data_IF_187583660349
#
_entry.id   IF_187583660349
#
_cell.length_a   1.000
_cell.length_b   1.000
_cell.length_c   1.000
_cell.angle_alpha   90.00
_cell.angle_beta   90.00
_cell.angle_gamma   90.00
#
_symmetry.space_group_name_H-M   'P 1'
#
loop_
_entity.id
_entity.type
_entity.pdbx_description
1 polymer ?
#
# COMPACT_ATOMS: atom_id res chain seq x y z
N UNK A 1 20.76 -3.85 -17.60
CA UNK A 1 20.70 -3.75 -19.05
C UNK A 1 19.47 -3.91 -19.99
N UNK A 2 18.76 -2.97 -19.85
CA UNK A 2 17.70 -3.61 -21.14
C UNK A 2 16.17 -2.24 -20.31
N UNK A 3 16.78 -1.42 -19.80
CA UNK A 3 15.08 -0.67 -19.46
C UNK A 3 15.09 0.76 -19.81
N UNK A 4 15.57 1.14 -20.99
CA UNK A 4 16.30 2.36 -21.43
C UNK A 4 15.25 2.42 -22.79
N UNK A 5 14.94 1.48 -23.60
CA UNK A 5 14.21 0.98 -24.41
C UNK A 5 12.52 1.07 -24.66
N UNK A 6 11.98 2.51 -24.08
CA UNK A 6 10.75 2.60 -24.61
C UNK A 6 10.30 4.32 -24.79
N UNK A 7 11.23 4.87 -25.82
CA UNK A 7 11.02 5.99 -26.45
C UNK A 7 10.10 5.91 -27.46
N UNK A 8 8.98 5.91 -27.19
CA UNK A 8 7.56 6.44 -28.35
C UNK A 8 7.90 7.36 -29.13
N UNK A 9 8.20 7.13 -30.92
CA UNK A 9 8.40 7.95 -31.49
C UNK A 9 7.71 9.42 -31.35
N UNK A 10 8.33 10.53 -30.92
CA UNK A 10 7.68 11.79 -30.82
C UNK A 10 7.39 12.51 -31.97
N UNK A 11 6.10 12.33 -31.78
CA UNK A 11 5.63 13.33 -33.67
C UNK A 11 6.46 14.54 -33.16
N UNK A 12 6.63 15.50 -34.71
CA UNK A 12 7.21 16.64 -34.99
C UNK A 12 6.96 17.92 -34.14
N UNK A 13 5.44 17.64 -33.56
CA UNK A 13 4.75 18.92 -32.66
C UNK A 13 5.86 18.62 -31.28
N UNK A 14 6.28 17.50 -30.94
CA UNK A 14 6.39 17.95 -29.80
C UNK A 14 7.90 18.09 -29.35
N UNK A 15 8.67 18.10 -30.83
CA UNK A 15 9.96 18.40 -30.62
C UNK A 15 10.12 20.59 -30.61
N UNK A 16 9.30 20.48 -30.66
CA UNK A 16 8.76 22.42 -30.39
C UNK A 16 8.40 22.47 -28.79
N UNK A 17 8.24 21.36 -28.14
CA UNK A 17 7.32 21.98 -26.57
C UNK A 17 8.95 21.23 -25.90
N UNK A 18 9.46 22.01 -24.65
CA UNK A 18 9.33 20.93 -23.69
C UNK A 18 8.95 19.75 -23.33
N UNK A 19 9.87 18.49 -23.62
CA UNK A 19 9.13 17.73 -23.12
C UNK A 19 8.63 17.64 -22.07
N UNK A 20 6.87 17.81 -21.72
CA UNK A 20 6.84 17.35 -20.85
C UNK A 20 5.98 16.23 -20.54
N UNK A 21 7.35 15.44 -19.54
CA UNK A 21 7.50 14.18 -19.05
C UNK A 21 6.96 14.07 -17.86
N UNK A 22 6.32 13.72 -16.69
CA UNK A 22 5.45 13.81 -15.51
C UNK A 22 6.79 13.03 -14.36
N UNK A 23 7.15 11.99 -15.18
CA UNK A 23 7.97 10.76 -14.30
C UNK A 23 8.58 9.64 -15.67
N UNK A 24 9.71 9.29 -15.05
CA UNK A 24 10.52 8.40 -15.42
C UNK A 24 10.34 6.84 -14.75
N UNK A 25 10.91 5.87 -15.00
CA UNK A 25 11.39 4.78 -14.17
C UNK A 25 12.85 5.05 -13.59
N UNK A 26 13.39 6.04 -14.42
CA UNK A 26 14.63 6.26 -13.92
C UNK A 26 14.67 7.20 -12.44
N UNK A 27 13.58 8.29 -12.85
CA UNK A 27 13.48 9.23 -11.71
C UNK A 27 13.00 8.64 -10.22
N UNK A 28 12.12 7.50 -10.66
CA UNK A 28 11.82 7.01 -9.00
C UNK A 28 12.60 5.98 -8.82
N UNK A 29 13.76 5.53 -9.37
CA UNK A 29 14.22 5.02 -8.98
C UNK A 29 15.98 5.46 -7.98
N UNK A 30 16.01 6.73 -8.87
CA UNK A 30 16.87 7.35 -7.95
C UNK A 30 16.47 8.07 -6.64
N UNK A 31 14.81 8.60 -7.12
CA UNK A 31 14.40 8.68 -5.72
C UNK A 31 14.36 7.85 -4.76
N UNK A 32 13.95 6.72 -4.96
CA UNK A 32 14.30 5.37 -3.65
C UNK A 32 15.47 4.90 -3.24
N UNK A 33 16.38 5.47 -4.23
CA UNK A 33 17.88 4.62 -3.71
C UNK A 33 17.95 5.97 -2.64
N UNK A 34 17.83 7.25 -2.89
CA UNK A 34 18.17 8.06 -1.66
C UNK A 34 17.39 7.58 -0.44
N UNK A 35 16.14 7.52 -0.75
CA UNK A 35 15.10 6.54 0.86
C UNK A 35 15.91 5.40 1.54
N UNK A 36 15.96 4.77 0.31
CA UNK A 36 16.91 3.24 1.07
C UNK A 36 18.41 3.41 1.70
N UNK A 37 19.16 4.27 0.90
CA UNK A 37 20.83 4.38 1.51
C UNK A 37 20.12 4.41 3.42
N UNK A 38 19.21 5.17 3.54
CA UNK A 38 19.22 5.31 5.29
C UNK A 38 19.07 4.01 6.12
N UNK A 39 19.30 3.06 5.37
CA UNK A 39 19.10 1.61 5.96
C UNK A 39 20.37 0.98 6.42
N UNK A 40 20.33 0.78 7.91
CA UNK A 40 21.61 0.49 8.27
C UNK A 40 21.83 -1.13 8.27
N UNK A 41 20.51 -1.80 8.37
CA UNK A 41 20.73 -3.00 8.09
C UNK A 41 20.87 -3.73 6.62
N UNK A 42 21.57 -4.60 6.74
CA UNK A 42 21.79 -4.99 4.82
C UNK A 42 20.79 -5.12 4.36
N UNK A 43 20.44 -4.83 2.90
CA UNK A 43 19.27 -5.43 2.21
C UNK A 43 19.55 -5.38 1.12
N UNK A 44 18.59 -5.84 0.82
CA UNK A 44 18.39 -6.33 -1.59
C UNK A 44 17.25 -5.87 -1.59
N UNK A 45 17.71 -5.14 -2.32
CA UNK A 45 16.52 -4.19 -3.56
C UNK A 45 16.39 -5.24 -5.40
N UNK A 46 15.35 -5.67 -5.79
CA UNK A 46 15.54 -6.43 -7.11
C UNK A 46 14.18 -6.79 -7.73
N UNK A 47 13.74 -7.23 -8.85
CA UNK A 47 12.73 -7.37 -9.14
C UNK A 47 12.55 -8.87 -8.61
N UNK A 48 11.41 -9.07 -8.66
CA UNK A 48 11.00 -10.80 -8.34
C UNK A 48 10.14 -11.53 -9.94
N UNK A 49 11.03 -11.98 -10.98
CA UNK A 49 9.89 -12.22 -11.69
C UNK A 49 9.38 -13.06 -11.72
N UNK A 50 7.69 -12.93 -12.12
CA UNK A 50 6.40 -14.00 -11.91
C UNK A 50 6.35 -15.20 -13.05
N UNK A 51 5.38 -16.28 -13.26
CA UNK A 51 5.41 -17.02 -14.64
C UNK A 51 4.72 -16.14 -15.49
N UNK A 52 3.97 -15.16 -15.13
CA UNK A 52 3.12 -14.57 -16.07
C UNK A 52 4.08 -13.18 -16.73
N UNK A 53 5.19 -13.57 -16.70
CA UNK A 53 6.18 -12.02 -17.02
C UNK A 53 6.00 -10.81 -17.01
N UNK A 54 5.16 -10.78 -15.47
CA UNK A 54 5.08 -9.33 -14.60
C UNK A 54 6.24 -9.71 -13.50
N UNK A 55 6.91 -8.54 -13.31
CA UNK A 55 7.85 -8.21 -12.03
C UNK A 55 7.37 -7.39 -11.01
N UNK A 56 7.59 -8.24 -9.54
CA UNK A 56 7.20 -7.28 -8.50
C UNK A 56 8.34 -6.74 -7.76
N UNK A 57 8.77 -5.36 -8.04
CA UNK A 57 9.82 -4.70 -6.99
C UNK A 57 9.92 -5.23 -5.94
N UNK A 58 11.14 -5.39 -5.50
CA UNK A 58 10.77 -6.18 -3.65
C UNK A 58 12.04 -5.91 -3.27
N UNK A 59 12.18 -5.51 -1.79
CA UNK A 59 13.30 -4.87 -0.99
C UNK A 59 12.93 -6.14 0.38
N UNK A 60 14.00 -6.20 0.50
CA UNK A 60 14.77 -7.57 1.58
C UNK A 60 15.09 -6.80 3.07
N UNK A 61 15.18 -6.76 3.43
CA UNK A 61 15.86 -6.48 4.99
C UNK A 61 16.32 -7.39 5.81
N UNK A 62 17.53 -7.38 6.19
CA UNK A 62 18.44 -8.70 6.93
C UNK A 62 17.98 -10.15 6.40
N UNK A 63 18.31 -10.15 4.84
CA UNK A 63 18.07 -11.29 4.29
C UNK A 63 18.96 -12.78 4.95
N UNK A 64 19.80 -12.83 5.87
CA UNK A 64 20.75 -13.64 6.97
C UNK A 64 20.02 -14.41 7.54
N UNK A 65 18.93 -13.41 8.53
CA UNK A 65 17.96 -13.97 9.41
C UNK A 65 16.90 -14.86 8.65
N UNK A 66 16.81 -16.43 8.17
CA UNK A 66 15.99 -16.65 7.99
C UNK A 66 15.82 -18.21 8.93
N UNK A 67 15.99 -17.80 10.23
CA UNK A 67 15.51 -18.67 11.04
C UNK A 67 13.98 -18.73 11.69
N UNK A 68 13.13 -17.24 11.17
CA UNK A 68 12.17 -17.18 12.04
C UNK A 68 11.45 -16.74 11.05
N UNK A 69 10.16 -16.57 11.34
CA UNK A 69 9.01 -16.51 10.28
C UNK A 69 8.96 -14.87 9.58
N UNK A 70 9.42 -14.49 8.32
CA UNK A 70 9.46 -13.37 8.05
C UNK A 70 8.22 -12.66 8.34
N UNK A 71 8.63 -11.73 8.59
CA UNK A 71 7.09 -10.17 7.97
C UNK A 71 7.59 -9.86 7.01
N UNK A 72 6.20 -9.52 6.10
CA UNK A 72 6.04 -9.03 4.81
C UNK A 72 5.23 -8.00 5.10
N UNK A 73 5.25 -6.88 4.35
CA UNK A 73 4.50 -5.37 4.97
C UNK A 73 3.85 -5.37 3.45
N UNK A 74 2.96 -4.65 3.32
CA UNK A 74 2.44 -4.19 1.99
C UNK A 74 1.73 -3.37 2.22
N UNK A 75 1.80 -2.04 1.28
CA UNK A 75 1.89 -0.84 0.93
C UNK A 75 0.11 -0.36 1.03
N UNK A 76 0.00 0.69 1.18
CA UNK A 76 -1.14 0.83 0.58
C UNK A 76 -1.61 1.74 -1.13
N UNK A 77 -2.90 2.44 -1.22
CA UNK A 77 -2.84 2.84 -2.69
C UNK A 77 -2.12 4.03 -2.64
N UNK A 78 -1.47 4.63 -3.65
CA UNK A 78 -0.77 5.38 -3.81
C UNK A 78 0.96 5.42 -3.40
N UNK A 79 0.92 4.30 -2.63
CA UNK A 79 2.60 4.15 -1.90
C UNK A 79 3.63 3.03 -2.51
N UNK A 80 4.27 2.51 -1.73
CA UNK A 80 5.32 2.25 -2.14
C UNK A 80 6.77 1.78 -1.03
N UNK A 81 7.25 0.62 -1.38
CA UNK A 81 8.05 0.15 -0.51
C UNK A 81 9.38 1.67 0.25
N UNK A 82 9.39 2.51 0.01
CA UNK A 82 10.07 3.88 0.79
C UNK A 82 9.67 4.23 1.93
N UNK A 83 8.05 4.20 1.67
CA UNK A 83 7.49 5.02 2.89
C UNK A 83 7.72 4.07 4.38
N UNK A 84 7.82 2.73 4.23
CA UNK A 84 8.22 1.74 5.33
C UNK A 84 9.74 1.99 5.92
N UNK A 85 10.76 3.15 5.32
CA UNK A 85 11.69 3.45 6.24
C UNK A 85 12.08 4.24 7.46
N UNK A 86 10.99 4.57 8.15
CA UNK A 86 10.87 4.57 9.62
C UNK A 86 10.88 3.42 10.71
N UNK A 87 10.38 2.10 9.83
CA UNK A 87 9.84 1.02 10.25
C UNK A 87 11.15 -0.55 9.87
N UNK A 88 12.26 -0.22 8.85
CA UNK A 88 12.31 -0.95 8.57
C UNK A 88 13.49 -2.00 9.44
N UNK A 89 14.02 -0.50 9.98
CA UNK A 89 15.33 -1.46 10.36
C UNK A 89 15.24 -1.84 11.79
N UNK A 90 13.82 -1.27 12.72
CA UNK A 90 13.45 -1.98 13.56
C UNK A 90 13.19 -2.94 13.63
N UNK A 91 11.87 -3.48 12.65
CA UNK A 91 11.50 -4.57 12.38
C UNK A 91 12.25 -5.99 12.10
N UNK A 92 13.75 -5.00 11.60
CA UNK A 92 14.16 -6.69 10.68
C UNK A 92 15.35 -6.53 11.56
N UNK A 93 15.39 -6.02 12.89
CA UNK A 93 16.74 -6.32 13.99
C UNK A 93 16.56 -8.03 14.35
N UNK A 94 15.68 -8.71 14.02
CA UNK A 94 15.71 -10.04 14.89
C UNK A 94 15.32 -11.39 13.40
N UNK A 95 14.41 -10.67 12.69
CA UNK A 95 14.15 -11.18 11.49
C UNK A 95 13.83 -10.49 10.42
N UNK A 96 13.86 -11.43 9.17
CA UNK A 96 13.74 -10.98 8.08
C UNK A 96 12.70 -10.34 7.51
N UNK A 97 12.20 -8.85 6.89
CA UNK A 97 11.41 -8.25 6.52
C UNK A 97 11.78 -7.58 4.77
N UNK A 98 10.23 -8.44 4.49
CA UNK A 98 9.83 -8.14 2.69
C UNK A 98 9.15 -7.09 2.69
N UNK A 99 9.51 -6.36 1.87
CA UNK A 99 8.04 -5.50 1.67
C UNK A 99 8.82 -5.25 -0.31
N UNK A 100 7.55 -4.79 -0.78
CA UNK A 100 7.34 -4.80 -2.16
C UNK A 100 6.16 -4.15 -2.70
N UNK A 101 6.77 -3.60 -4.43
CA UNK A 101 5.46 -2.72 -4.17
C UNK A 101 4.25 -3.14 -5.25
N UNK A 102 2.90 -3.25 -5.06
CA UNK A 102 2.02 -3.89 -5.00
C UNK A 102 1.57 -3.70 -6.79
N UNK A 103 1.30 -5.12 -7.61
CA UNK A 103 1.44 -5.18 -8.84
C UNK A 103 0.12 -3.67 -9.36
N UNK A 104 0.53 -3.26 -10.56
CA UNK A 104 0.25 -1.66 -11.02
C UNK A 104 0.43 -0.52 -10.46
N UNK A 105 1.45 -0.74 -9.48
CA UNK A 105 2.21 0.43 -8.46
C UNK A 105 3.42 0.44 -8.59
N UNK A 106 3.95 1.48 -7.84
CA UNK A 106 5.52 1.60 -7.92
C UNK A 106 6.40 1.08 -8.93
N UNK A 107 7.72 0.66 -8.53
CA UNK A 107 8.03 0.06 -9.85
C UNK A 107 7.78 -1.36 -10.31
N UNK A 108 7.15 -1.67 -9.66
CA UNK A 108 6.34 -3.15 -10.26
C UNK A 108 5.78 -2.94 -11.61
N UNK A 109 5.67 -3.95 -12.39
CA UNK A 109 4.82 -4.58 -13.61
C UNK A 109 3.26 -3.40 -13.54
N UNK A 110 3.00 -2.90 -14.49
CA UNK A 110 1.66 -2.22 -14.36
C UNK A 110 1.11 -2.84 -15.70
N UNK A 111 0.48 -4.44 -15.38
CA UNK A 111 -0.82 -4.72 -16.40
C UNK A 111 -2.10 -4.00 -16.70
N UNK A 112 -2.85 -4.30 -17.65
CA UNK A 112 -4.27 -3.97 -17.71
C UNK A 112 -5.04 -4.95 -16.78
N UNK A 113 -5.40 -4.83 -15.27
CA UNK A 113 -6.66 -5.25 -14.86
C UNK A 113 -8.16 -5.59 -14.99
N UNK A 114 -8.39 -6.55 -14.90
CA UNK A 114 -9.63 -6.98 -15.09
C UNK A 114 -10.75 -5.60 -14.54
N UNK A 115 -11.86 -5.71 -15.57
CA UNK A 115 -12.62 -4.54 -14.52
C UNK A 115 -13.61 -4.75 -13.91
N UNK A 116 -14.00 -5.33 -13.69
CA UNK A 116 -15.12 -5.87 -12.42
C UNK A 116 -14.09 -6.11 -11.41
N UNK A 117 -14.64 -6.19 -10.32
CA UNK A 117 -14.40 -6.01 -8.94
C UNK A 117 -13.82 -7.34 -7.95
N UNK A 118 -14.52 -7.64 -8.38
CA UNK A 118 -13.98 -9.66 -7.67
C UNK A 118 -12.98 -10.01 -9.14
N UNK A 119 -12.44 -9.84 -10.22
CA UNK A 119 -11.30 -10.15 -11.15
C UNK A 119 -10.28 -9.36 -10.98
N UNK A 120 -10.43 -8.15 -10.40
CA UNK A 120 -9.87 -6.84 -10.11
C UNK A 120 -8.97 -7.12 -9.05
N UNK A 121 -9.58 -7.73 -7.89
CA UNK A 121 -9.46 -8.44 -6.27
C UNK A 121 -8.63 -9.40 -6.41
N UNK A 122 -8.67 -10.40 -7.31
CA UNK A 122 -8.01 -11.94 -7.66
C UNK A 122 -6.28 -11.90 -8.11
N UNK A 123 -6.80 -10.47 -9.19
CA UNK A 123 -5.05 -10.20 -9.50
C UNK A 123 -4.02 -10.17 -8.84
N UNK A 124 -4.74 -9.13 -7.83
CA UNK A 124 -3.98 -8.35 -6.91
C UNK A 124 -3.37 -9.50 -6.18
N UNK A 125 -4.60 -10.68 -5.33
CA UNK A 125 -4.29 -11.63 -4.32
C UNK A 125 -3.47 -12.96 -4.85
N UNK A 126 -3.28 -13.16 -6.39
CA UNK A 126 -3.18 -14.08 -7.45
C UNK A 126 -1.39 -13.19 -7.28
N UNK A 127 -1.06 -12.43 -7.36
CA UNK A 127 0.42 -11.60 -7.70
C UNK A 127 0.87 -11.96 -6.06
N UNK A 128 0.42 -11.50 -5.34
CA UNK A 128 1.13 -12.10 -4.00
C UNK A 128 1.40 -12.96 -3.56
N UNK A 129 0.11 -14.31 -3.90
CA UNK A 129 0.72 -15.80 -3.54
C UNK A 129 1.86 -15.68 -4.93
N UNK A 130 1.32 -15.96 -5.63
CA UNK A 130 2.97 -16.35 -6.85
C UNK A 130 4.26 -15.36 -6.51
N UNK A 131 4.54 -13.92 -6.22
CA UNK A 131 5.14 -13.32 -5.47
C UNK A 131 5.63 -14.36 -4.61
N UNK A 132 5.36 -14.96 -3.47
CA UNK A 132 5.56 -15.57 -2.59
C UNK A 132 6.06 -16.99 -2.64
N UNK A 133 4.95 -17.92 -3.66
CA UNK A 133 6.10 -18.71 -4.22
C UNK A 133 7.42 -18.63 -4.80
N UNK A 134 7.53 -17.86 -5.62
CA UNK A 134 8.87 -17.28 -5.76
C UNK A 134 10.13 -17.01 -5.19
N UNK A 135 9.54 -16.21 -4.21
CA UNK A 135 10.48 -15.73 -3.05
C UNK A 135 10.61 -17.11 -2.36
N UNK A 136 10.08 -18.61 -2.38
CA UNK A 136 10.32 -19.83 -1.27
C UNK A 136 9.90 -19.51 0.12
N UNK A 137 8.62 -18.73 0.09
CA UNK A 137 8.65 -18.41 1.53
C UNK A 137 7.11 -19.10 2.01
N UNK A 138 7.39 -20.05 3.15
CA UNK A 138 6.57 -21.09 3.42
C UNK A 138 5.34 -20.93 3.44
N UNK A 139 5.71 -19.86 4.86
CA UNK A 139 4.29 -19.08 5.80
C UNK A 139 5.31 -17.49 6.51
N UNK A 140 4.30 -16.37 6.50
CA UNK A 140 4.93 -15.38 6.73
C UNK A 140 3.71 -14.20 7.45
N UNK A 141 4.36 -13.68 8.17
CA UNK A 141 3.33 -12.88 9.29
C UNK A 141 3.06 -11.54 8.24
N UNK A 142 1.86 -11.22 7.70
CA UNK A 142 1.76 -10.30 6.76
C UNK A 142 0.49 -9.10 7.29
N UNK A 143 1.19 -8.02 7.21
CA UNK A 143 0.68 -6.83 7.41
C UNK A 143 1.01 -5.82 6.17
N UNK A 144 -0.73 -5.41 6.59
CA UNK A 144 -0.96 -4.65 4.98
C UNK A 144 -1.49 -3.18 5.73
N UNK A 145 -1.66 -2.02 4.80
CA UNK A 145 -1.62 -0.64 4.94
C UNK A 145 -2.62 -0.25 4.24
N UNK A 146 -4.18 0.16 4.90
CA UNK A 146 -5.23 0.63 3.76
C UNK A 146 -5.22 -0.18 2.80
N UNK A 147 -5.23 0.25 1.33
CA UNK A 147 -5.50 -0.40 0.44
C UNK A 147 -4.82 -2.35 0.45
N UNK A 148 -4.18 -2.13 1.02
CA UNK A 148 -2.70 -2.85 1.19
C UNK A 148 -3.24 -4.47 2.31
N UNK A 149 -4.27 -3.50 2.96
CA UNK A 149 -4.90 -4.20 4.16
C UNK A 149 -5.49 -5.03 4.02
N UNK A 150 -6.68 -4.24 2.87
CA UNK A 150 -7.77 -4.91 2.08
C UNK A 150 -7.44 -6.22 1.95
N UNK A 151 -6.29 -6.30 0.90
CA UNK A 151 -5.48 -7.24 0.41
C UNK A 151 -4.82 -8.35 0.42
N UNK A 152 -4.41 -7.71 1.91
CA UNK A 152 -4.30 -8.56 2.92
C UNK A 152 -5.13 -9.57 3.53
N UNK A 153 -6.33 -9.29 3.67
CA UNK A 153 -7.14 -9.87 4.05
C UNK A 153 -7.68 -10.94 3.20
N UNK A 154 -7.92 -9.92 1.72
CA UNK A 154 -9.00 -11.45 0.51
C UNK A 154 -7.66 -12.40 0.47
N UNK A 155 -6.12 -12.27 0.48
CA UNK A 155 -5.52 -13.50 0.51
C UNK A 155 -5.72 -14.27 1.64
N UNK A 156 -5.78 -13.65 3.02
CA UNK A 156 -5.76 -14.80 4.37
C UNK A 156 -7.18 -15.60 3.85
N UNK A 157 -7.94 -14.87 3.13
CA UNK A 157 -9.10 -15.55 2.92
C UNK A 157 -8.83 -16.77 2.17
N UNK A 158 -7.96 -16.49 1.34
CA UNK A 158 -7.83 -17.66 0.22
C UNK A 158 -6.47 -18.58 0.51
N UNK A 159 -5.50 -18.35 1.12
CA UNK A 159 -4.29 -19.44 1.81
C UNK A 159 -3.95 -18.73 3.26
N UNK A 160 -4.90 -19.41 4.06
CA UNK A 160 -5.20 -19.10 5.68
C UNK A 160 -3.84 -19.80 6.16
N UNK A 161 -3.57 -20.92 5.12
CA UNK A 161 -2.24 -22.03 5.67
C UNK A 161 -0.61 -20.86 5.44
N UNK A 162 -0.70 -19.86 4.76
CA UNK A 162 0.52 -19.07 5.15
C UNK A 162 0.63 -17.86 5.75
N UNK A 163 -0.54 -17.32 6.56
CA UNK A 163 -0.43 -16.55 7.69
C UNK A 163 -0.32 -17.31 8.76
N UNK A 164 1.06 -16.60 9.20
CA UNK A 164 0.75 -16.85 10.67
C UNK A 164 0.09 -15.75 11.90
N UNK A 165 0.15 -14.65 11.53
CA UNK A 165 -0.43 -13.61 11.98
C UNK A 165 -0.85 -12.36 10.76
N UNK A 166 -2.13 -12.08 10.48
CA UNK A 166 -2.52 -10.67 10.30
C UNK A 166 -2.58 -10.09 10.69
N UNK A 167 -1.50 -8.70 10.57
CA UNK A 167 -1.62 -7.44 10.94
C UNK A 167 -2.20 -6.36 10.29
N UNK A 168 -3.20 -5.59 10.64
CA UNK A 168 -4.48 -4.65 9.42
C UNK A 168 -4.18 -3.34 10.17
N UNK A 169 -3.83 -2.41 9.46
CA UNK A 169 -3.06 -1.18 9.85
C UNK A 169 -3.77 0.22 9.01
N UNK A 170 -4.86 0.25 9.53
CA UNK A 170 -5.73 1.38 9.37
C UNK A 170 -6.62 0.60 7.87
N UNK A 171 -6.82 -0.26 7.84
CA UNK A 171 -7.77 -0.76 6.88
C UNK A 171 -7.99 -0.39 5.78
N UNK A 172 -8.30 -0.32 4.49
CA UNK A 172 -9.58 0.32 3.88
C UNK A 172 -10.58 -0.74 3.59
N UNK A 173 -11.44 -0.55 2.83
CA UNK A 173 -12.61 -1.63 2.55
C UNK A 173 -13.43 -1.98 3.12
N UNK A 174 -13.40 -2.16 4.47
CA UNK A 174 -14.31 -3.07 5.84
C UNK A 174 -15.50 -2.43 6.15
N UNK A 175 -15.82 -1.55 6.04
CA UNK A 175 -17.26 -0.87 6.59
C UNK A 175 -18.51 -1.25 5.18
N UNK A 176 -19.68 -1.19 5.59
CA UNK A 176 -20.71 -1.58 4.58
C UNK A 176 -21.47 -0.25 3.84
N UNK A 177 -21.33 0.25 2.96
CA UNK A 177 -21.78 1.40 2.66
C UNK A 177 -22.92 1.66 3.23
N UNK A 178 -23.72 2.94 4.06
CA UNK A 178 -24.37 3.13 4.26
C UNK A 178 -25.92 3.10 3.26
N UNK A 179 -27.00 1.99 3.74
CA UNK A 179 -28.39 2.28 2.86
C UNK A 179 -29.22 3.41 3.54
N UNK A 180 -28.91 4.08 4.54
CA UNK A 180 -29.80 5.16 4.72
C UNK A 180 -29.18 6.75 4.14
N UNK A 181 -29.30 7.48 3.58
CA UNK A 181 -28.56 8.53 3.55
C UNK A 181 -29.05 9.56 4.21
N UNK A 182 -29.19 9.54 5.21
CA UNK A 182 -29.09 10.28 6.68
C UNK A 182 -27.85 10.19 7.36
N UNK A 183 -27.17 8.75 7.28
CA UNK A 183 -26.04 8.50 7.79
C UNK A 183 -24.62 9.04 7.08
N UNK A 184 -24.93 9.24 5.88
CA UNK A 184 -24.21 9.36 4.74
C UNK A 184 -23.78 11.09 5.12
N UNK A 185 -23.15 11.77 5.62
CA UNK A 185 -22.58 12.73 5.29
C UNK A 185 -22.96 13.63 3.73
N UNK A 186 -23.56 14.25 3.57
CA UNK A 186 -23.72 15.07 2.33
C UNK A 186 -22.17 15.86 1.96
N UNK A 187 -21.56 15.40 0.99
CA UNK A 187 -19.94 16.56 0.99
C UNK A 187 -21.12 17.82 0.46
N UNK A 188 -20.54 18.75 0.47
CA UNK A 188 -20.47 20.29 -0.15
C UNK A 188 -20.60 20.07 -1.59
N UNK A 189 -21.52 20.78 -2.05
CA UNK A 189 -21.99 20.93 -3.63
C UNK A 189 -20.65 20.66 -4.67
N UNK A 190 -19.51 21.44 -3.95
CA UNK A 190 -18.59 21.68 -4.82
C UNK A 190 -17.45 20.62 -4.73
N UNK A 191 -17.63 19.98 -4.10
CA UNK A 191 -16.87 18.55 -3.29
C UNK A 191 -18.09 17.47 -4.70
N UNK A 192 -19.20 17.38 -4.40
CA UNK A 192 -19.99 17.02 -5.82
C UNK A 192 -19.50 17.06 -6.94
N UNK A 193 -19.39 18.17 -7.58
CA UNK A 193 -19.31 18.80 -8.89
C UNK A 193 -17.51 18.10 -9.02
N UNK A 194 -16.67 18.47 -8.28
CA UNK A 194 -15.51 17.76 -8.55
C UNK A 194 -15.05 16.63 -8.60
N UNK A 195 -15.94 16.07 -7.91
CA UNK A 195 -15.60 13.97 -7.87
C UNK A 195 -16.89 13.80 -9.13
N UNK A 196 -18.18 14.48 -9.77
CA UNK A 196 -18.36 13.76 -10.75
C UNK A 196 -17.49 14.18 -12.02
N UNK A 197 -16.61 15.16 -12.24
CA UNK A 197 -15.65 15.42 -12.94
C UNK A 197 -15.02 14.19 -13.43
N UNK A 198 -13.91 14.40 -11.80
CA UNK A 198 -13.00 13.45 -11.50
C UNK A 198 -13.44 11.74 -11.73
N UNK A 199 -15.04 11.70 -11.30
CA UNK A 199 -15.17 10.27 -11.61
C UNK A 199 -15.19 9.79 -12.89
N UNK A 200 -14.83 10.07 -13.75
CA UNK A 200 -15.06 10.09 -14.81
C UNK A 200 -13.41 9.69 -15.46
N UNK A 201 -12.11 9.74 -14.77
CA UNK A 201 -10.97 9.61 -14.49
C UNK A 201 -10.52 9.15 -13.70
N UNK A 202 -8.96 8.79 -13.46
CA UNK A 202 -8.43 7.95 -12.57
C UNK A 202 -8.20 8.70 -11.69
N UNK A 203 -8.06 8.72 -10.03
CA UNK A 203 -7.85 9.58 -9.03
C UNK A 203 -6.41 10.24 -9.30
N UNK A 204 -5.94 9.90 -9.77
CA UNK A 204 -3.90 10.13 -9.97
C UNK A 204 -3.81 11.02 -11.00
N UNK A 205 -5.08 11.22 -12.25
CA UNK A 205 -4.78 11.88 -13.82
C UNK A 205 -4.42 13.54 -13.18
N UNK A 206 -4.37 14.28 -12.04
CA UNK A 206 -4.29 15.40 -11.91
C UNK A 206 -2.96 15.54 -11.74
N UNK A 207 -2.37 14.49 -11.05
CA UNK A 207 -0.55 14.58 -10.71
C UNK A 207 0.05 13.80 -12.10
N UNK A 208 -0.52 13.07 -13.03
CA UNK A 208 0.05 13.04 -14.29
C UNK A 208 0.29 14.28 -15.26
N UNK A 209 -1.18 14.89 -15.16
CA UNK A 209 -0.78 16.58 -15.81
C UNK A 209 -0.28 17.68 -15.45
N UNK A 210 0.17 17.84 -14.06
CA UNK A 210 0.78 18.55 -13.87
C UNK A 210 2.49 18.85 -13.76
N UNK A 211 3.45 17.27 -14.61
CA UNK A 211 4.79 17.61 -15.15
C UNK A 211 5.73 18.04 -14.08
N UNK A 212 6.14 19.03 -14.18
CA UNK A 212 7.26 19.34 -13.36
C UNK A 212 7.05 19.76 -11.91
N UNK A 213 6.03 20.20 -11.86
CA UNK A 213 4.76 20.83 -10.86
C UNK A 213 4.72 19.96 -9.79
N UNK A 214 4.40 18.93 -10.11
CA UNK A 214 3.81 17.16 -9.43
C UNK A 214 4.42 17.39 -7.61
N UNK A 215 5.69 17.46 -7.94
CA UNK A 215 6.05 17.06 -6.66
C UNK A 215 5.91 18.36 -5.67
N UNK A 216 5.47 19.40 -6.44
CA UNK A 216 5.36 20.81 -5.54
C UNK A 216 3.68 20.74 -4.88
N UNK A 217 2.83 19.72 -5.95
CA UNK A 217 1.59 19.97 -5.60
C UNK A 217 1.12 18.98 -4.69
N UNK A 218 2.13 17.71 -4.12
CA UNK A 218 2.22 16.82 -3.52
C UNK A 218 2.03 17.55 -2.34
N UNK A 219 3.40 18.02 -2.14
CA UNK A 219 3.93 19.02 -1.00
C UNK A 219 2.48 19.86 -0.64
N UNK A 220 2.08 20.38 -1.62
CA UNK A 220 1.66 21.30 -0.92
C UNK A 220 -0.35 20.94 -0.18
N UNK A 221 -0.78 19.62 -1.02
CA UNK A 221 -2.06 19.18 -0.83
C UNK A 221 -1.81 17.55 0.46
N UNK A 222 -0.25 17.11 0.49
CA UNK A 222 -0.18 16.57 1.93
C UNK A 222 1.53 16.92 2.35
N UNK A 223 1.05 18.04 3.10
CA UNK A 223 2.57 18.72 3.75
C UNK A 223 2.96 17.98 5.18
N UNK A 224 1.72 17.70 5.49
CA UNK A 224 2.09 16.25 6.24
C UNK A 224 3.36 15.30 6.17
N UNK A 225 3.64 14.69 4.99
CA UNK A 225 4.79 13.84 4.50
C UNK A 225 6.02 14.46 4.70
N UNK A 226 6.15 15.50 4.51
CA UNK A 226 7.68 16.15 4.47
C UNK A 226 7.93 16.12 6.37
N UNK A 227 7.06 16.16 7.45
CA UNK A 227 6.82 16.41 8.67
C UNK A 227 6.99 15.05 9.29
N UNK A 228 6.22 13.96 9.12
CA UNK A 228 6.53 12.77 8.99
C UNK A 228 7.66 12.03 8.87
N UNK A 229 8.63 12.53 8.04
CA UNK A 229 9.69 11.75 7.94
C UNK A 229 11.04 12.63 7.95
N UNK A 230 10.48 13.48 8.17
CA UNK A 230 11.84 14.79 8.78
C UNK A 230 13.42 14.39 9.61
N UNK A 231 13.02 13.47 10.44
CA UNK A 231 14.26 12.51 10.71
C UNK A 231 15.10 12.45 9.72
N UNK A 232 14.54 11.74 8.44
CA UNK A 232 15.75 11.23 7.62
C UNK A 232 15.53 12.19 6.43
N UNK A 233 14.51 12.92 6.09
CA UNK A 233 14.54 13.99 4.99
C UNK A 233 14.52 15.35 5.23
N UNK A 234 14.53 16.56 5.38
CA UNK A 234 14.47 17.93 5.55
C UNK A 234 14.04 18.68 4.44
N UNK A 235 14.28 17.74 2.92
CA UNK A 235 13.97 18.03 2.05
C UNK A 235 12.51 17.36 1.24
N UNK A 236 12.54 17.72 0.39
CA UNK A 236 11.08 16.83 -0.82
C UNK A 236 11.30 15.55 -0.91
N UNK A 237 12.42 14.76 -0.91
CA UNK A 237 12.88 13.00 -1.14
C UNK A 237 11.24 12.80 -0.93
N UNK A 238 10.51 12.15 -0.45
CA UNK A 238 9.15 12.13 0.04
C UNK A 238 7.88 12.30 -0.80
N UNK A 239 7.85 13.55 -0.90
CA UNK A 239 6.72 14.24 -1.84
C UNK A 239 7.35 13.60 -3.10
N UNK A 240 8.65 13.94 -3.66
CA UNK A 240 9.05 13.24 -5.23
C UNK A 240 8.70 11.88 -5.33
N UNK A 241 9.38 10.90 -4.09
CA UNK A 241 8.96 9.76 -4.27
C UNK A 241 7.32 9.39 -4.61
N UNK A 242 6.31 9.95 -4.04
CA UNK A 242 4.96 10.00 -3.51
C UNK A 242 4.80 10.00 -5.49
N UNK A 243 5.15 11.25 -5.78
CA UNK A 243 4.53 11.95 -7.43
C UNK A 243 5.05 10.81 -8.31
N UNK A 244 6.43 10.23 -7.99
CA UNK A 244 7.13 9.63 -9.11
C UNK A 244 6.54 7.88 -9.11
N UNK A 245 6.06 7.97 -8.08
CA UNK A 245 4.93 6.41 -7.79
C UNK A 245 3.91 6.78 -8.78
N UNK A 246 3.41 7.74 -8.42
CA UNK A 246 2.11 7.48 -8.75
C UNK A 246 2.16 8.64 -10.02
N UNK A 247 2.96 9.02 -10.74
CA UNK A 247 3.08 10.00 -11.91
C UNK A 247 2.85 8.63 -13.30
N UNK A 248 3.38 7.50 -12.95
CA UNK A 248 3.28 6.49 -13.91
C UNK A 248 2.30 6.13 -14.48
N UNK A 249 2.05 5.16 -15.76
CA UNK A 249 0.91 5.21 -16.53
C UNK A 249 -0.14 4.26 -15.43
N UNK A 250 -1.36 4.82 -15.58
CA UNK A 250 -2.08 3.98 -14.35
C UNK A 250 -2.70 2.32 -14.80
N UNK A 251 -2.46 2.17 -13.91
CA UNK A 251 -2.56 0.13 -13.51
C UNK A 251 -3.25 0.14 -12.65
N UNK A 252 -2.86 0.02 -11.07
CA UNK A 252 -3.21 -0.05 -9.78
C UNK A 252 -4.13 1.04 -9.49
N UNK A 253 -3.99 2.08 -9.57
CA UNK A 253 -5.17 2.75 -9.09
C UNK A 253 -6.55 2.29 -10.13
N UNK A 254 -6.41 2.00 -11.93
CA UNK A 254 -7.50 1.89 -12.40
C UNK A 254 -8.23 0.32 -11.62
N UNK A 255 -7.21 -0.49 -11.46
CA UNK A 255 -7.91 -1.60 -10.51
C UNK A 255 -8.87 -1.48 -9.35
N UNK A 256 -7.97 -0.21 -8.83
CA UNK A 256 -8.57 0.31 -7.02
C UNK A 256 -9.99 0.99 -7.53
N UNK A 257 -9.79 1.83 -8.65
CA UNK A 257 -11.34 2.18 -9.03
C UNK A 257 -12.15 1.12 -9.34
N UNK A 258 -11.96 0.59 -9.87
CA UNK A 258 -12.93 -1.10 -10.22
C UNK A 258 -13.71 -1.86 -8.99
N UNK A 259 -12.83 -1.60 -7.64
CA UNK A 259 -13.03 -2.44 -6.59
C UNK A 259 -13.88 -1.45 -5.75
N UNK A 260 -13.81 -0.12 -5.87
CA UNK A 260 -14.49 0.78 -4.70
C UNK A 260 -16.20 1.24 -5.87
N UNK A 261 -16.88 2.39 -4.60
CA UNK A 261 -18.22 2.94 -4.65
C UNK A 261 -17.84 3.86 -5.02
N UNK A 262 -18.90 5.26 -5.59
CA UNK A 262 -18.73 6.21 -4.81
C UNK A 262 -17.79 6.89 -3.61
N UNK A 263 -17.51 7.70 -3.25
CA UNK A 263 -17.01 8.32 -1.88
C UNK A 263 -16.02 7.03 -1.11
N UNK A 264 -15.43 6.21 -2.16
CA UNK A 264 -14.30 5.75 -1.48
C UNK A 264 -14.89 4.44 -0.87
N UNK A 265 -16.48 3.81 -0.95
CA UNK A 265 -17.07 2.41 -0.14
C UNK A 265 -16.74 1.51 -1.37
N UNK A 266 -15.87 0.74 -0.46
CA UNK A 266 -15.33 -1.05 -1.18
C UNK A 266 -17.17 -1.18 -1.82
N UNK A 267 -17.05 -2.47 -2.97
CA UNK A 267 -17.81 -2.29 -3.65
C UNK A 267 -17.94 -3.90 -3.25
N UNK A 268 -17.05 -4.65 -2.22
CA UNK A 268 -17.27 -5.94 -1.82
C UNK A 268 -16.75 -5.92 -0.39
N UNK A 269 -16.88 -5.44 0.20
CA UNK A 269 -17.00 -4.62 1.74
C UNK A 269 -16.32 -5.94 2.77
N UNK A 270 -15.21 -5.55 3.29
CA UNK A 270 -14.47 -6.62 4.09
C UNK A 270 -15.41 -7.29 5.43
N UNK A 271 -16.51 -6.71 5.54
CA UNK A 271 -17.15 -7.20 7.12
C UNK A 271 -17.70 -7.68 6.43
N UNK A 272 -18.38 -7.78 5.14
CA UNK A 272 -19.17 -9.29 4.77
C UNK A 272 -18.13 -10.89 4.65
N UNK A 273 -17.16 -10.27 4.51
CA UNK A 273 -16.38 -11.77 3.97
C UNK A 273 -14.82 -12.07 5.52
N UNK A 274 -14.78 -11.05 6.39
CA UNK A 274 -14.23 -11.39 7.30
C UNK A 274 -14.34 -12.35 7.96
N UNK A 275 -15.33 -13.69 8.22
CA UNK A 275 -15.89 -14.57 8.96
C UNK A 275 -15.20 -15.94 8.14
N UNK A 276 -14.70 -15.83 6.55
CA UNK A 276 -14.38 -16.43 5.79
C UNK A 276 -13.09 -17.04 6.22
N UNK A 277 -12.38 -15.97 6.99
CA UNK A 277 -10.67 -16.37 7.28
C UNK A 277 -10.89 -17.53 8.27
N UNK A 278 -9.77 -18.30 8.34
CA UNK A 278 -9.69 -19.58 9.06
C UNK A 278 -9.28 -19.40 10.08
N UNK A 279 -10.36 -20.01 11.56
CA UNK A 279 -10.42 -19.85 12.83
C UNK A 279 -8.81 -19.31 13.50
N UNK A 280 -7.91 -20.03 13.03
CA UNK A 280 -6.73 -20.25 13.84
C UNK A 280 -5.83 -19.03 13.02
N UNK A 281 -5.92 -18.32 12.13
CA UNK A 281 -5.30 -17.10 11.87
C UNK A 281 -5.83 -15.76 12.50
N UNK A 282 -4.37 -15.67 14.09
CA UNK A 282 -4.68 -14.31 14.63
C UNK A 282 -4.51 -13.08 13.83
N UNK A 283 -5.61 -12.10 14.16
CA UNK A 283 -5.73 -10.59 13.31
C UNK A 283 -5.04 -9.90 14.48
N UNK A 284 -4.45 -8.98 14.21
CA UNK A 284 -4.44 -7.62 15.22
C UNK A 284 -4.70 -6.26 13.90
N UNK A 285 -5.45 -5.43 14.56
CA UNK A 285 -6.51 -4.06 13.82
C UNK A 285 -5.38 -2.95 14.76
N UNK A 286 -5.18 -1.91 13.70
CA UNK A 286 -4.40 -0.86 14.14
C UNK A 286 -4.58 -0.34 13.60
N UNK A 287 -5.33 0.87 14.56
CA UNK A 287 -5.86 2.38 14.04
C UNK A 287 -5.03 3.46 14.48
N UNK A 288 -5.16 4.48 13.79
CA UNK A 288 -4.84 5.92 14.08
C UNK A 288 -5.66 6.24 15.02
N UNK A 289 -5.33 7.23 16.16
CA UNK A 289 -7.13 7.53 16.83
C UNK A 289 -7.48 8.77 16.37
N UNK A 290 -6.54 9.33 15.28
CA UNK A 290 -7.26 10.69 14.94
C UNK A 290 -7.58 10.08 13.35
N UNK A 291 -7.92 8.64 12.94
CA UNK A 291 -8.05 8.61 11.60
C UNK A 291 -9.57 9.43 10.94
N UNK A 292 -9.33 9.41 9.93
CA UNK A 292 -10.71 9.40 8.92
C UNK A 292 -11.42 7.95 8.60
N UNK A 293 -10.26 6.73 9.17
CA UNK A 293 -11.05 5.27 8.50
C UNK A 293 -11.90 5.29 10.35
N UNK A 294 -13.08 4.21 9.74
CA UNK A 294 -14.09 3.73 11.04
C UNK A 294 -13.73 2.81 11.68
N UNK A 295 -12.79 2.98 13.00
CA UNK A 295 -12.32 2.48 13.86
C UNK A 295 -13.05 1.49 14.81
N UNK A 296 -14.67 2.09 14.63
CA UNK A 296 -15.39 0.75 14.92
C UNK A 296 -15.08 -0.46 14.25
N UNK A 297 -14.74 -0.19 13.07
CA UNK A 297 -14.47 -1.98 12.36
C UNK A 297 -13.96 -2.63 12.85
N UNK A 298 -12.87 -2.28 14.16
CA UNK A 298 -12.01 -3.29 15.06
C UNK A 298 -13.30 -3.94 15.53
N UNK A 299 -14.23 -3.55 16.46
CA UNK A 299 -14.81 -4.14 17.41
C UNK A 299 -15.82 -5.25 16.51
N UNK A 300 -16.25 -4.56 15.42
CA UNK A 300 -17.55 -5.24 14.68
C UNK A 300 -16.39 -7.04 13.84
N UNK A 301 -15.05 -6.72 13.74
CA UNK A 301 -14.53 -7.38 13.33
C UNK A 301 -14.37 -8.75 14.60
N UNK A 302 -13.93 -8.72 15.99
CA UNK A 302 -13.96 -9.50 17.16
C UNK A 302 -15.78 -10.04 17.21
N UNK A 303 -16.39 -9.42 17.30
CA UNK A 303 -17.86 -9.63 17.57
C UNK A 303 -17.95 -11.02 16.18
N UNK A 304 -17.90 -11.07 15.04
CA UNK A 304 -17.71 -11.46 13.64
C UNK A 304 -16.85 -12.84 13.83
N UNK A 305 -15.84 -13.18 14.89
CA UNK A 305 -14.95 -13.92 14.97
C UNK A 305 -14.43 -14.14 16.97
N UNK A 306 -15.35 -14.68 17.35
CA UNK A 306 -15.32 -15.21 18.90
C UNK A 306 -14.82 -15.76 18.92
N UNK A 307 -14.84 -16.99 18.32
CA UNK A 307 -13.56 -18.08 18.38
C UNK A 307 -11.94 -17.95 17.95
N UNK A 308 -11.76 -16.92 17.49
CA UNK A 308 -10.41 -16.37 17.24
C UNK A 308 -9.48 -15.41 18.06
N UNK A 309 -8.70 -15.64 18.44
CA UNK A 309 -7.68 -13.92 18.14
C UNK A 309 -7.86 -13.27 17.78
N UNK A 310 -8.31 -11.83 17.91
CA UNK A 310 -8.64 -10.33 17.95
C UNK A 310 -8.15 -9.35 18.41
N UNK A 311 -7.25 -9.02 18.51
CA UNK A 311 -6.64 -7.48 18.92
C UNK A 311 -6.94 -6.20 18.23
N UNK A 312 -8.07 -5.69 18.73
CA UNK A 312 -8.43 -4.38 18.44
C UNK A 312 -7.75 -3.07 19.36
N UNK A 313 -6.48 -2.14 18.62
CA UNK A 313 -6.20 -1.13 18.96
C UNK A 313 -5.94 -0.01 18.21
N UNK A 314 -5.97 1.42 18.79
CA UNK A 314 -5.59 2.66 18.41
C UNK A 314 -4.40 3.33 19.13
N UNK A 315 -3.50 4.31 18.08
CA UNK A 315 -2.39 4.11 18.88
C UNK A 315 -2.90 5.95 18.51
N UNK A 316 -2.41 7.10 19.67
CA UNK A 316 -2.75 8.08 20.07
C UNK A 316 -1.60 8.64 19.36
N UNK A 317 -1.63 9.86 18.56
CA UNK A 317 -1.13 10.91 18.24
C UNK A 317 -1.42 10.45 16.37
N UNK A 318 -1.65 9.72 16.25
CA UNK A 318 -1.51 8.79 14.60
C UNK A 318 -3.34 9.39 14.04
N UNK A 319 -2.85 8.96 12.61
CA UNK A 319 -3.88 9.20 12.01
C UNK A 319 -3.84 8.09 11.14
N UNK A 320 -4.20 8.05 9.60
CA UNK A 320 -4.01 7.20 8.74
C UNK A 320 -2.39 6.40 8.11
N UNK A 321 -1.32 7.14 8.51
CA UNK A 321 -0.14 6.83 7.80
C UNK A 321 0.43 6.25 9.73
N UNK A 322 -0.38 5.65 10.58
CA UNK A 322 0.33 5.39 11.56
C UNK A 322 1.72 5.13 11.77
N UNK A 323 2.08 4.04 11.07
CA UNK A 323 3.48 3.80 11.10
C UNK A 323 4.55 4.69 10.60
N UNK A 324 4.07 5.77 9.92
CA UNK A 324 4.66 7.19 10.05
C UNK A 324 4.74 8.07 11.15
N UNK A 325 2.96 8.46 11.63
CA UNK A 325 2.91 9.06 12.33
C UNK A 325 3.63 8.94 13.89
N UNK A 326 3.78 7.60 14.45
CA UNK A 326 4.06 6.88 15.26
C UNK A 326 5.20 6.08 15.29
N UNK A 327 6.16 6.19 14.75
CA UNK A 327 6.91 4.82 14.39
C UNK A 327 7.33 4.11 15.27
N UNK A 328 7.89 4.91 16.81
CA UNK A 328 8.72 4.18 17.52
C UNK A 328 7.28 3.37 18.31
N UNK A 329 6.31 3.52 18.56
CA UNK A 329 5.11 3.00 19.09
C UNK A 329 4.35 2.06 17.84
N UNK A 330 4.57 1.91 16.79
CA UNK A 330 4.53 1.40 16.05
C UNK A 330 5.27 -0.14 15.50
N UNK A 331 6.37 0.52 15.52
CA UNK A 331 7.59 -0.92 15.91
C UNK A 331 7.54 -1.53 16.90
N UNK A 332 7.49 -0.77 17.97
CA UNK A 332 6.94 -1.74 19.45
C UNK A 332 6.26 -2.58 19.32
N UNK A 333 5.01 -2.44 18.77
CA UNK A 333 3.73 -3.30 18.74
C UNK A 333 3.66 -4.06 18.00
N UNK A 334 4.45 -3.63 16.36
CA UNK A 334 4.51 -4.96 15.50
C UNK A 334 5.54 -5.98 15.67
N UNK A 335 6.80 -5.53 16.46
CA UNK A 335 7.77 -6.42 17.59
C UNK A 335 7.13 -7.56 18.25
N UNK A 336 6.62 -6.72 19.07
CA UNK A 336 5.93 -7.97 20.40
C UNK A 336 4.86 -8.99 19.19
N UNK A 337 4.31 -8.93 18.00
CA UNK A 337 3.21 -9.35 17.76
C UNK A 337 3.90 -10.43 16.84
N UNK A 338 5.53 -10.16 16.08
CA UNK A 338 6.18 -11.30 15.36
C UNK A 338 6.92 -12.24 16.51
N UNK A 339 6.81 -11.35 18.16
CA UNK A 339 7.76 -12.12 18.97
C UNK A 339 6.79 -13.27 19.39
N UNK A 340 5.68 -12.93 19.39
CA UNK A 340 4.19 -13.94 19.92
C UNK A 340 4.31 -14.92 18.76
N UNK A 341 4.98 -15.02 17.56
CA UNK A 341 4.80 -16.21 16.93
C UNK A 341 6.19 -16.94 16.68
N UNK A 342 7.50 -16.12 16.79
CA UNK A 342 8.65 -17.25 16.91
C UNK A 342 9.36 -15.91 17.75
#
# INVERSE_FOLDING_TARGET
>A
MADDLEQQPQGWLSSWLPAWRPTSMSQLKNVEARILQCLQNKFLARYVSLPNQNKIWTVTVSPELRDRTPLVMVHGFGGGVGLWILNMDSLSARRTVHTFDLLGFGRSSRPAFPRDPEGAENEFVTSIETWRETMGIPTMILLGHSLGGFLATSYSIKYPERVKHLILVDPWGFPLRPTDPSEIRAPPAWVKAVASVLGRSNPLAVLRVAGPWGPGLVQRFRPDFKRKFADFFEDDTISEYIYHCNAQNPSGETAFKAMMESFGWARRPMLERIHLIRKDVPITMIYGANTWIDTSTGKKVKLQRPDSYVRDMEIEGASHHVYADQPHIFNAVVEEICDSVD
#
